data_IF_621345041555
#
_entry.id   IF_621345041555
#
_cell.length_a   1.000
_cell.length_b   1.000
_cell.length_c   1.000
_cell.angle_alpha   90.00
_cell.angle_beta   90.00
_cell.angle_gamma   90.00
#
_symmetry.space_group_name_H-M   'P 1'
#
loop_
_entity.id
_entity.type
_entity.pdbx_description
1 polymer ?
#
# COMPACT_ATOMS: atom_id res chain seq x y z
N UNK A 1 -3.99 -1.25 33.01
CA UNK A 1 -3.59 -1.65 32.21
C UNK A 1 -3.95 -2.64 30.97
N UNK A 2 -4.84 -2.26 29.78
CA UNK A 2 -5.47 -3.50 29.50
C UNK A 2 -4.55 -3.72 28.26
N UNK A 3 -3.71 -5.39 28.37
CA UNK A 3 -3.02 -5.57 27.23
C UNK A 3 -4.40 -5.98 26.25
N UNK A 4 -4.63 -5.25 24.95
CA UNK A 4 -5.35 -6.34 23.88
C UNK A 4 -4.24 -6.84 22.85
N UNK A 5 -4.08 -7.79 23.31
CA UNK A 5 -3.10 -8.68 22.40
C UNK A 5 -4.50 -9.38 21.77
N UNK A 6 -4.00 -8.38 20.10
CA UNK A 6 -5.45 -9.27 19.02
C UNK A 6 -4.21 -10.54 18.33
N UNK A 7 -5.44 -11.59 18.93
CA UNK A 7 -4.80 -12.83 18.54
C UNK A 7 -4.43 -13.03 16.76
N UNK A 8 -3.32 -13.28 15.82
CA UNK A 8 -3.65 -13.77 15.01
C UNK A 8 -4.60 -13.20 13.62
N UNK A 9 -4.98 -12.45 13.36
CA UNK A 9 -6.09 -12.02 12.46
C UNK A 9 -4.90 -12.92 11.14
N UNK A 10 -5.94 -13.45 10.23
CA UNK A 10 -5.62 -13.85 9.12
C UNK A 10 -5.50 -12.76 8.04
N UNK A 11 -3.37 -12.63 8.42
CA UNK A 11 -3.60 -11.49 7.69
C UNK A 11 -3.57 -12.05 5.93
N UNK A 12 -4.83 -11.31 5.69
CA UNK A 12 -5.20 -10.97 4.25
C UNK A 12 -4.02 -10.45 3.43
N UNK A 13 -2.82 -11.22 2.33
CA UNK A 13 -1.96 -10.44 1.81
C UNK A 13 -2.53 -9.23 0.66
N UNK A 14 -2.10 -8.07 0.73
CA UNK A 14 -3.15 -7.06 -0.31
C UNK A 14 -2.75 -7.59 -1.27
N UNK A 15 -3.63 -7.49 -2.29
CA UNK A 15 -3.30 -7.42 -3.76
C UNK A 15 -3.40 -6.08 -4.32
N UNK A 16 -2.41 -6.28 -5.20
CA UNK A 16 -2.28 -4.84 -6.64
C UNK A 16 -3.60 -4.46 -6.84
N UNK A 17 -4.31 -2.84 -6.34
CA UNK A 17 -5.43 -2.85 -7.44
C UNK A 17 -5.00 -2.33 -9.00
N UNK A 18 -3.97 -1.97 -9.14
CA UNK A 18 -2.92 -1.54 -10.73
C UNK A 18 -2.88 -2.60 -11.35
N UNK A 19 -2.30 -3.89 -11.03
CA UNK A 19 -1.81 -4.95 -11.87
C UNK A 19 -2.43 -6.64 -10.78
N UNK A 20 -3.22 -6.95 -10.02
CA UNK A 20 -3.49 -8.05 -9.48
C UNK A 20 -2.36 -8.73 -8.65
N UNK A 21 -1.42 -8.45 -8.51
CA UNK A 21 -0.11 -9.05 -7.77
C UNK A 21 -0.20 -9.37 -6.49
N UNK A 22 -0.18 -10.14 -6.16
CA UNK A 22 -0.39 -10.92 -4.50
C UNK A 22 0.48 -10.91 -3.67
N UNK A 23 1.14 -9.97 -2.45
CA UNK A 23 2.09 -9.74 -1.23
C UNK A 23 2.09 -11.34 -1.50
N UNK A 24 3.42 -12.09 -1.19
CA UNK A 24 3.59 -13.53 -0.96
C UNK A 24 3.96 -13.79 0.48
N UNK A 25 3.33 -14.95 1.10
CA UNK A 25 3.17 -15.16 2.25
C UNK A 25 4.58 -15.41 2.94
N UNK A 26 5.29 -14.84 4.03
CA UNK A 26 6.29 -14.88 4.46
C UNK A 26 7.59 -13.98 4.30
N UNK A 27 6.84 -12.95 3.07
CA UNK A 27 7.58 -11.72 2.89
C UNK A 27 6.33 -10.59 3.75
N UNK A 28 5.62 -10.82 4.68
CA UNK A 28 4.24 -9.97 5.10
C UNK A 28 5.36 -9.06 5.63
N UNK A 29 6.67 -9.29 6.05
CA UNK A 29 7.22 -7.67 6.61
C UNK A 29 7.35 -6.64 5.41
N UNK A 30 8.28 -7.58 4.91
CA UNK A 30 8.51 -6.74 3.27
C UNK A 30 7.60 -5.95 2.45
N UNK A 31 6.40 -6.85 2.63
CA UNK A 31 5.55 -6.06 2.06
C UNK A 31 5.04 -5.30 2.70
N UNK A 32 4.82 -4.82 3.54
CA UNK A 32 3.96 -3.70 4.47
C UNK A 32 5.20 -2.54 4.42
N UNK A 33 6.70 -3.03 3.95
CA UNK A 33 7.76 -1.58 4.17
C UNK A 33 7.37 -1.10 2.46
N UNK A 34 7.28 -2.10 1.31
CA UNK A 34 7.14 -1.59 0.08
C UNK A 34 6.12 -1.42 -0.71
N UNK A 35 5.16 -2.13 0.32
CA UNK A 35 3.79 -1.13 -0.54
C UNK A 35 3.22 0.00 0.08
N UNK A 36 2.73 0.66 -0.95
CA UNK A 36 1.34 1.32 -0.59
C UNK A 36 0.36 1.28 -0.25
N UNK A 37 -0.19 1.99 0.82
CA UNK A 37 -1.98 1.83 1.20
C UNK A 37 -2.36 2.69 0.76
N UNK A 38 -3.62 3.37 -0.14
CA UNK A 38 -4.31 4.60 -0.04
C UNK A 38 -6.08 4.56 -0.03
N UNK A 39 -6.41 5.40 -0.17
CA UNK A 39 -8.04 5.27 -0.56
C UNK A 39 -8.03 6.03 -1.74
N UNK A 40 -9.00 5.79 -2.46
CA UNK A 40 -9.21 6.12 -3.49
C UNK A 40 -10.94 5.88 -3.64
N UNK A 41 -11.68 7.36 -3.82
CA UNK A 41 -12.87 6.97 -3.89
C UNK A 41 -13.84 6.51 -3.15
N UNK A 42 -13.48 6.74 -1.27
CA UNK A 42 -13.64 6.25 0.05
C UNK A 42 -13.27 4.13 -0.07
N UNK A 43 -12.42 4.08 -0.83
CA UNK A 43 -12.41 2.60 -0.52
C UNK A 43 -10.70 2.36 -0.63
N UNK A 44 -10.39 1.35 0.15
CA UNK A 44 -9.01 1.41 0.39
C UNK A 44 -8.10 0.28 -0.99
N UNK A 45 -6.87 1.19 -1.64
CA UNK A 45 -6.51 0.50 -2.57
C UNK A 45 -4.95 -0.12 -1.78
N UNK A 46 -4.57 -0.61 -2.38
CA UNK A 46 -3.18 -1.30 -2.23
C UNK A 46 -2.52 -1.16 -3.47
N UNK A 47 -0.85 -0.50 -3.65
CA UNK A 47 0.10 -0.17 -4.71
C UNK A 47 1.15 -1.19 -4.54
N UNK A 48 1.44 -2.22 -5.05
CA UNK A 48 3.12 -2.61 -4.98
C UNK A 48 4.15 -2.14 -5.50
N UNK A 49 5.14 -2.41 -4.90
CA UNK A 49 6.57 -1.44 -5.19
C UNK A 49 6.82 -0.76 -6.74
N UNK A 50 6.52 -1.92 -7.43
CA UNK A 50 6.24 -1.73 -8.97
C UNK A 50 5.85 -1.28 -9.47
N UNK A 51 4.89 -0.98 -9.23
CA UNK A 51 3.45 -0.12 -9.86
C UNK A 51 3.47 1.48 -8.96
N UNK A 52 4.13 1.87 -7.49
CA UNK A 52 4.23 2.85 -7.28
C UNK A 52 5.14 3.29 -7.49
N UNK A 53 6.65 2.62 -8.49
CA UNK A 53 7.76 3.27 -8.61
C UNK A 53 7.26 3.89 -10.58
N UNK A 54 6.30 3.16 -10.58
CA UNK A 54 6.52 3.33 -12.47
C UNK A 54 5.14 4.69 -12.26
N UNK A 55 4.66 4.41 -11.85
CA UNK A 55 3.13 5.68 -11.74
C UNK A 55 4.01 6.94 -10.56
N UNK A 56 5.18 7.25 -9.68
CA UNK A 56 5.13 7.73 -9.25
C UNK A 56 5.27 9.23 -9.73
N UNK A 57 5.21 9.19 -11.03
CA UNK A 57 5.55 11.01 -11.58
C UNK A 57 4.28 11.43 -12.13
N UNK A 58 3.22 10.09 -12.24
CA UNK A 58 2.23 11.28 -12.40
C UNK A 58 1.30 12.15 -11.04
N UNK A 59 1.98 12.04 -10.11
CA UNK A 59 1.81 12.63 -9.45
C UNK A 59 2.47 14.10 -8.97
N UNK A 60 3.96 14.23 -9.62
CA UNK A 60 4.45 15.33 -9.41
C UNK A 60 3.66 16.70 -10.15
N UNK A 61 3.20 16.46 -11.53
CA UNK A 61 2.49 16.82 -11.91
C UNK A 61 1.39 18.13 -11.74
N UNK A 62 0.90 17.95 -10.60
CA UNK A 62 -0.46 18.35 -10.65
C UNK A 62 -0.04 18.73 -8.84
N UNK A 63 0.65 19.19 -8.21
CA UNK A 63 1.29 20.35 -7.11
C UNK A 63 1.54 21.70 -7.75
N UNK A 64 1.03 22.45 -7.10
CA UNK A 64 1.33 23.51 -7.31
C UNK A 64 2.96 24.15 -7.21
N UNK A 65 3.72 24.92 -8.03
CA UNK A 65 4.55 24.92 -8.04
C UNK A 65 5.15 25.62 -6.37
N UNK A 66 3.96 26.39 -5.85
CA UNK A 66 4.64 26.64 -4.39
C UNK A 66 4.44 26.14 -3.48
N UNK A 67 4.40 24.43 -3.81
CA UNK A 67 4.35 23.71 -2.79
C UNK A 67 5.80 22.48 -2.92
N UNK A 68 6.62 23.08 -3.41
CA UNK A 68 8.14 22.56 -3.44
C UNK A 68 8.71 23.28 -2.90
#
# INVERSE_FOLDING_TARGET
>A
MVLTSDPGGSRQLPVCDTCGAVAVAGEQAEATLTWSRGIEQGRVVWTCARCSREHVRSIEGRLDSQWW
#
